data_IF_059749228580
#
_entry.id   IF_059749228580
#
_cell.length_a   1.000
_cell.length_b   1.000
_cell.length_c   1.000
_cell.angle_alpha   90.00
_cell.angle_beta   90.00
_cell.angle_gamma   90.00
#
_symmetry.space_group_name_H-M   'P 1'
#
loop_
_entity.id
_entity.type
_entity.pdbx_description
1 polymer ?
#
# COMPACT_ATOMS: atom_id res chain seq x y z
N UNK A 1 -0.35 -3.33 5.61
CA UNK A 1 0.72 -3.75 6.90
C UNK A 1 1.49 -4.31 6.29
N UNK A 2 1.82 -5.06 4.31
CA UNK A 2 2.56 -5.53 4.00
C UNK A 2 3.10 -3.95 3.15
N UNK A 3 2.28 -2.88 2.90
CA UNK A 3 3.10 -1.71 2.33
C UNK A 3 4.48 -1.37 3.54
N UNK A 4 3.64 -1.49 4.41
CA UNK A 4 4.59 -0.80 5.87
C UNK A 4 6.06 -1.89 6.05
N UNK A 5 5.93 -3.34 5.58
CA UNK A 5 7.07 -4.27 5.68
C UNK A 5 8.10 -3.77 4.32
N UNK A 6 7.81 -3.19 3.67
CA UNK A 6 8.47 -3.56 2.75
C UNK A 6 9.06 -1.84 2.46
N UNK A 7 8.22 -0.73 2.78
CA UNK A 7 8.55 0.22 3.40
C UNK A 7 9.82 0.39 4.46
N UNK A 8 9.58 -0.76 5.16
CA UNK A 8 10.96 -0.77 6.24
C UNK A 8 11.93 -1.16 5.40
N UNK A 9 11.94 -2.37 4.96
CA UNK A 9 13.32 -2.86 4.66
C UNK A 9 14.09 -1.66 3.18
N UNK A 10 13.43 -0.61 2.61
CA UNK A 10 13.61 0.02 1.73
C UNK A 10 14.15 1.26 2.72
N UNK A 11 13.79 2.00 3.90
CA UNK A 11 14.30 2.59 4.87
C UNK A 11 15.17 2.22 5.19
N UNK A 12 15.36 0.60 6.03
CA UNK A 12 16.41 0.29 6.61
C UNK A 12 17.60 0.13 6.12
N UNK A 13 17.29 -0.47 4.93
CA UNK A 13 18.71 0.20 3.58
C UNK A 13 19.20 1.77 3.11
N UNK A 14 18.26 2.72 3.68
CA UNK A 14 18.85 3.98 3.45
C UNK A 14 19.50 4.33 4.53
N UNK A 15 19.13 3.79 5.97
CA UNK A 15 18.82 4.03 7.02
C UNK A 15 21.03 3.76 7.05
N UNK A 16 21.20 2.72 7.12
CA UNK A 16 22.41 1.91 7.00
C UNK A 16 23.60 2.46 5.74
N UNK A 17 23.02 3.06 4.82
CA UNK A 17 23.84 4.22 4.12
C UNK A 17 24.17 5.51 4.46
N UNK A 18 23.34 6.08 5.36
CA UNK A 18 23.49 7.67 5.56
C UNK A 18 23.54 7.50 7.11
N UNK A 19 23.67 6.45 7.79
CA UNK A 19 23.91 6.27 9.32
C UNK A 19 22.86 7.09 9.88
N UNK A 20 21.31 6.56 9.30
CA UNK A 20 20.61 7.41 10.00
C UNK A 20 19.88 5.87 11.33
N UNK A 21 19.50 6.48 12.24
CA UNK A 21 18.51 5.35 12.64
C UNK A 21 17.09 5.54 12.60
N UNK A 22 16.32 4.77 12.58
CA UNK A 22 14.84 4.64 11.88
C UNK A 22 14.49 3.58 12.25
N UNK A 23 13.19 4.15 12.81
CA UNK A 23 12.09 3.14 14.11
C UNK A 23 10.63 3.56 13.75
N UNK A 24 10.00 2.52 14.04
CA UNK A 24 8.37 2.75 13.77
C UNK A 24 7.48 2.74 14.63
N UNK A 25 6.65 3.30 14.93
CA UNK A 25 6.03 4.08 15.89
C UNK A 25 4.20 3.96 15.20
N UNK A 26 3.68 3.11 15.70
CA UNK A 26 1.98 2.95 15.50
C UNK A 26 1.14 2.21 16.88
N UNK A 27 -0.03 1.86 16.54
CA UNK A 27 -1.20 1.41 17.47
C UNK A 27 -0.42 0.05 18.18
N UNK A 28 -0.07 -1.15 17.86
CA UNK A 28 0.57 -2.28 17.93
C UNK A 28 2.17 -2.20 18.53
N UNK A 29 2.88 -0.67 18.59
CA UNK A 29 4.21 -0.55 18.94
C UNK A 29 4.07 -1.01 20.65
N UNK A 30 4.95 -1.99 20.76
CA UNK A 30 4.60 -2.23 22.57
C UNK A 30 5.35 -1.32 23.32
N UNK A 31 5.07 -1.07 24.91
CA UNK A 31 5.10 -0.07 25.46
C UNK A 31 6.76 0.49 25.96
N UNK A 32 7.36 -1.21 25.64
CA UNK A 32 9.10 -0.79 26.06
C UNK A 32 9.59 0.12 24.51
N UNK A 33 8.73 -0.73 23.53
CA UNK A 33 9.80 0.57 22.05
C UNK A 33 9.45 2.14 22.27
N UNK A 34 8.05 2.15 22.98
CA UNK A 34 7.68 3.58 22.97
C UNK A 34 8.26 4.11 24.13
N UNK A 35 8.72 3.49 25.34
CA UNK A 35 9.84 4.36 26.15
C UNK A 35 10.92 4.30 25.76
N UNK A 36 11.82 3.48 24.82
CA UNK A 36 13.07 3.66 24.50
C UNK A 36 12.96 4.52 23.28
N UNK A 37 11.97 4.78 22.32
CA UNK A 37 12.17 5.75 21.55
C UNK A 37 11.62 7.18 21.89
N UNK A 38 11.15 7.33 23.39
CA UNK A 38 11.00 8.57 23.90
C UNK A 38 12.17 8.81 24.44
N UNK A 39 13.38 8.53 25.26
CA UNK A 39 14.84 8.43 25.82
C UNK A 39 15.76 8.55 24.73
N UNK A 40 15.80 8.04 24.03
CA UNK A 40 16.45 7.60 22.62
C UNK A 40 15.93 8.10 21.54
N UNK A 41 15.57 8.82 20.91
CA UNK A 41 14.75 9.40 19.62
C UNK A 41 15.29 8.95 18.07
N UNK A 42 14.71 7.86 17.13
CA UNK A 42 15.45 8.07 15.93
C UNK A 42 15.27 9.07 15.13
N UNK A 43 16.54 9.29 14.06
CA UNK A 43 16.42 10.52 13.24
C UNK A 43 15.17 10.17 12.51
N UNK A 44 14.40 9.16 12.11
CA UNK A 44 13.68 9.42 11.18
C UNK A 44 12.27 8.26 11.76
N UNK A 45 11.55 8.88 12.36
CA UNK A 45 10.23 7.82 12.89
C UNK A 45 8.83 7.59 11.96
N UNK A 46 8.69 6.72 11.38
CA UNK A 46 7.52 5.96 10.51
C UNK A 46 6.51 5.80 11.62
N UNK A 47 4.99 7.09 11.38
CA UNK A 47 4.15 6.93 12.02
C UNK A 47 2.68 6.63 11.52
N UNK A 48 1.73 7.04 12.27
CA UNK A 48 0.21 7.14 11.65
C UNK A 48 -0.34 8.76 11.99
N UNK A 49 -1.00 8.94 11.14
CA UNK A 49 -1.39 10.38 11.65
C UNK A 49 -2.19 10.24 13.17
N UNK A 50 -2.83 9.44 13.74
CA UNK A 50 -3.33 8.84 14.55
C UNK A 50 -2.40 8.77 15.53
N UNK A 51 -1.06 7.94 15.51
CA UNK A 51 0.32 8.10 16.42
C UNK A 51 0.68 9.77 16.42
N UNK A 52 0.76 10.34 15.53
CA UNK A 52 1.14 11.43 15.80
C UNK A 52 0.08 12.53 16.81
N UNK A 53 -0.91 12.60 16.35
CA UNK A 53 -2.17 13.13 17.30
C UNK A 53 -1.42 12.27 18.93
N UNK A 54 -1.49 11.47 19.14
CA UNK A 54 -1.07 10.73 20.50
C UNK A 54 0.13 11.26 21.07
N UNK A 55 1.37 11.50 20.21
CA UNK A 55 2.67 11.75 20.51
C UNK A 55 2.52 13.13 21.23
N UNK A 56 1.91 13.98 19.75
CA UNK A 56 1.21 15.55 20.54
C UNK A 56 0.76 15.95 21.72
N UNK A 57 0.51 15.18 22.28
CA UNK A 57 -0.18 15.21 24.00
C UNK A 57 0.92 14.59 24.72
N UNK A 58 2.03 13.96 24.39
CA UNK A 58 2.61 12.86 25.67
C UNK A 58 3.78 14.20 26.00
N UNK A 59 4.48 14.34 27.26
CA UNK A 59 5.50 15.15 27.94
C UNK A 59 6.63 14.83 26.80
N UNK A 60 6.99 13.36 26.83
CA UNK A 60 8.27 12.84 26.59
C UNK A 60 8.69 13.15 25.27
N UNK A 61 8.13 12.54 24.29
CA UNK A 61 7.64 12.82 22.93
C UNK A 61 7.82 13.89 22.33
N UNK A 62 6.91 14.84 23.30
CA UNK A 62 6.89 16.11 22.75
C UNK A 62 7.91 16.48 22.14
N UNK A 63 9.20 16.98 23.37
CA UNK A 63 10.03 17.53 23.46
C UNK A 63 11.15 16.91 22.11
N UNK A 64 10.93 15.98 21.42
CA UNK A 64 11.94 15.45 20.43
C UNK A 64 11.17 15.68 19.13
N UNK A 65 9.65 16.02 19.42
CA UNK A 65 9.16 16.55 18.15
C UNK A 65 9.29 17.70 17.60
N UNK A 66 10.01 18.78 18.41
CA UNK A 66 10.41 20.15 18.74
C UNK A 66 11.52 20.52 17.24
N UNK A 67 12.73 19.37 17.44
CA UNK A 67 13.53 19.58 16.34
C UNK A 67 12.88 18.76 14.80
N UNK A 68 11.85 18.37 14.82
CA UNK A 68 11.35 17.95 13.38
C UNK A 68 11.88 18.91 12.33
N UNK A 69 12.76 18.69 11.25
CA UNK A 69 13.38 19.66 9.87
C UNK A 69 11.80 19.05 9.18
N UNK A 70 11.57 17.64 9.09
CA UNK A 70 10.75 17.38 8.01
C UNK A 70 10.15 16.31 7.86
N UNK A 71 8.83 16.28 7.42
CA UNK A 71 7.57 15.23 7.53
C UNK A 71 7.19 14.97 6.08
N UNK A 72 7.37 13.56 5.94
CA UNK A 72 7.02 13.13 4.63
C UNK A 72 5.43 12.80 4.71
N UNK A 73 4.31 12.50 3.75
CA UNK A 73 3.30 12.26 4.06
C UNK A 73 2.82 11.58 2.56
N UNK A 74 3.28 10.18 2.85
CA UNK A 74 2.69 8.95 1.88
C UNK A 74 1.50 9.24 1.53
N UNK A 75 0.98 8.33 0.13
CA UNK A 75 -0.37 8.14 -0.48
C UNK A 75 -1.18 9.54 0.29
N UNK A 76 -0.88 10.95 -0.12
CA UNK A 76 -1.50 12.24 0.53
C UNK A 76 -2.56 11.93 0.02
N UNK A 77 -3.00 11.69 -1.07
CA UNK A 77 -4.36 11.83 -1.88
C UNK A 77 -5.33 10.84 -1.05
N UNK A 78 -5.12 9.80 -0.56
CA UNK A 78 -5.38 8.93 0.47
C UNK A 78 -6.54 9.92 1.38
N UNK A 79 -5.83 10.45 2.50
CA UNK A 79 -5.60 11.54 3.47
C UNK A 79 -6.86 12.60 2.75
N UNK A 80 -6.40 13.02 1.57
CA UNK A 80 -7.18 14.37 1.47
C UNK A 80 -8.68 14.50 1.68
N UNK A 81 -9.23 13.50 1.06
CA UNK A 81 -10.65 13.48 1.05
C UNK A 81 -11.35 12.56 2.38
N UNK A 82 -10.19 12.30 3.76
CA UNK A 82 -11.05 11.62 4.64
C UNK A 82 -11.00 12.17 5.91
N UNK A 83 -11.58 11.33 7.02
CA UNK A 83 -11.62 11.95 8.35
C UNK A 83 -9.84 11.93 9.02
N UNK A 84 -9.66 11.14 8.25
CA UNK A 84 -8.13 10.62 8.79
C UNK A 84 -7.29 12.05 8.12
N UNK A 85 -7.11 12.30 7.41
CA UNK A 85 -6.83 13.39 6.56
C UNK A 85 -6.80 14.69 7.38
N UNK A 86 -8.09 15.12 7.64
CA UNK A 86 -8.64 16.08 8.72
C UNK A 86 -7.98 16.12 10.06
N UNK A 87 -7.68 15.13 10.59
CA UNK A 87 -6.80 14.87 11.92
C UNK A 87 -5.40 15.06 11.85
N UNK A 88 -4.81 14.37 10.29
CA UNK A 88 -3.74 14.53 9.95
C UNK A 88 -3.61 16.41 9.93
N UNK A 89 -4.05 17.26 9.10
CA UNK A 89 -3.99 18.60 9.02
C UNK A 89 -3.88 19.29 10.39
N UNK A 90 -4.41 18.56 11.45
CA UNK A 90 -4.55 19.19 12.79
C UNK A 90 -3.39 19.18 13.13
N UNK A 91 -2.69 17.99 13.18
CA UNK A 91 -1.88 17.30 13.72
C UNK A 91 -0.38 18.29 13.39
N UNK A 92 -0.41 18.19 11.57
CA UNK A 92 1.05 18.75 11.22
C UNK A 92 0.87 20.48 12.01
N UNK A 93 -0.69 21.36 12.01
CA UNK A 93 -0.60 22.63 12.60
C UNK A 93 -0.14 22.55 14.01
N UNK A 94 -0.60 22.05 14.89
CA UNK A 94 0.35 21.71 16.19
C UNK A 94 1.22 21.22 16.21
N UNK A 95 2.12 20.47 14.84
CA UNK A 95 3.55 20.22 15.29
C UNK A 95 4.32 21.20 15.03
N UNK A 96 3.81 22.23 14.30
CA UNK A 96 4.38 23.62 13.47
C UNK A 96 4.30 24.63 14.80
N UNK A 97 3.56 24.55 15.42
CA UNK A 97 3.21 25.11 16.55
C UNK A 97 4.63 25.19 17.72
N UNK A 98 5.15 23.50 17.93
CA UNK A 98 5.66 22.72 18.41
C UNK A 98 7.83 23.13 18.23
N UNK A 99 7.54 22.94 16.55
CA UNK A 99 8.81 22.58 15.78
C UNK A 99 9.16 23.79 14.97
N UNK A 100 8.33 25.17 15.21
CA UNK A 100 8.59 26.49 14.28
C UNK A 100 8.13 26.49 13.25
N UNK A 101 8.93 25.46 12.02
CA UNK A 101 9.10 25.61 10.76
C UNK A 101 9.54 24.28 10.79
N UNK A 102 8.96 23.42 9.45
CA UNK A 102 9.13 22.56 9.08
C UNK A 102 9.42 22.06 7.19
N UNK A 103 9.44 21.17 6.66
CA UNK A 103 9.36 21.05 4.90
C UNK A 103 8.25 19.94 5.23
N UNK A 104 7.30 20.69 4.16
CA UNK A 104 6.11 19.20 3.73
C UNK A 104 6.58 18.80 2.82
N UNK A 105 6.54 17.23 2.76
CA UNK A 105 6.60 16.61 1.52
C UNK A 105 5.49 15.93 1.08
N UNK A 106 4.78 15.84 0.41
CA UNK A 106 3.52 14.97 -0.16
C UNK A 106 4.20 14.12 -1.18
N UNK A 107 4.28 12.51 -1.14
CA UNK A 107 4.24 11.39 -2.14
C UNK A 107 2.65 10.93 -2.25
N UNK A 108 2.61 11.48 -3.61
CA UNK A 108 1.21 11.09 -4.78
C UNK A 108 1.20 10.28 -5.57
N UNK A 109 0.12 9.38 -5.73
CA UNK A 109 0.40 8.93 -7.66
C UNK A 109 -0.33 9.71 -8.10
N UNK A 110 -0.46 9.25 -9.28
CA UNK A 110 -1.32 10.81 -10.42
C UNK A 110 -2.84 10.98 -9.56
N UNK A 111 -3.07 12.37 -9.62
CA UNK A 111 -4.11 12.70 -9.20
C UNK A 111 -4.65 13.85 -10.45
N UNK A 112 -6.00 13.64 -9.99
CA UNK A 112 -6.59 14.54 -11.09
C UNK A 112 -6.60 16.35 -10.68
N UNK A 113 -6.01 16.33 -9.58
CA UNK A 113 -5.91 17.74 -8.97
C UNK A 113 -5.16 18.02 -8.14
N UNK A 114 -3.91 17.85 -8.29
CA UNK A 114 -2.46 18.13 -7.91
C UNK A 114 -2.64 19.17 -6.73
N UNK A 115 -2.81 20.53 -7.23
CA UNK A 115 -3.52 21.50 -6.43
C UNK A 115 -4.06 21.19 -5.12
N UNK A 116 -4.81 21.21 -5.56
CA UNK A 116 -5.77 20.83 -4.32
C UNK A 116 -5.15 19.87 -3.29
N UNK A 117 -4.61 18.27 -3.19
CA UNK A 117 -3.64 17.57 -2.67
C UNK A 117 -2.48 18.56 -1.69
N UNK A 118 -2.15 19.37 -2.79
CA UNK A 118 -0.78 20.52 -2.12
C UNK A 118 -1.32 21.42 -0.70
N UNK A 119 -2.70 22.17 -0.96
CA UNK A 119 -3.32 23.20 -0.57
C UNK A 119 -4.13 22.51 1.14
N UNK A 120 -4.10 21.04 0.98
CA UNK A 120 -4.64 19.85 1.98
C UNK A 120 -3.54 19.75 2.89
N UNK A 121 -1.97 19.89 2.15
CA UNK A 121 -1.22 19.65 3.12
C UNK A 121 -0.05 20.84 3.70
N UNK A 122 -0.32 22.31 3.05
CA UNK A 122 -0.19 23.43 2.68
C UNK A 122 -0.62 24.16 4.16
N UNK A 123 -2.13 23.93 3.69
CA UNK A 123 -3.08 25.43 3.20
C UNK A 123 -2.54 25.93 2.75
N UNK A 124 -2.50 27.58 3.26
CA UNK A 124 -2.22 28.88 2.50
C UNK A 124 -1.11 28.79 2.41
N UNK A 125 -0.02 28.24 2.56
CA UNK A 125 1.40 28.32 2.47
C UNK A 125 2.01 28.30 0.90
N UNK A 126 2.52 28.71 0.38
CA UNK A 126 3.51 28.15 -0.76
C UNK A 126 3.99 27.09 -0.85
N UNK A 127 3.72 26.30 -2.27
CA UNK A 127 4.43 24.96 -2.04
C UNK A 127 4.54 25.13 -3.80
N UNK A 128 5.55 23.69 -4.01
CA UNK A 128 6.20 23.41 -5.41
C UNK A 128 5.47 21.89 -5.63
N UNK A 129 4.60 22.12 -6.93
CA UNK A 129 4.41 20.44 -7.67
C UNK A 129 5.74 20.00 -8.27
N UNK A 130 5.87 18.76 -8.20
CA UNK A 130 6.59 18.35 -9.14
C UNK A 130 6.44 17.05 -9.80
N UNK A 131 6.14 17.03 -10.76
CA UNK A 131 5.83 15.70 -11.60
C UNK A 131 6.57 14.92 -12.33
N UNK A 132 7.06 14.23 -11.84
CA UNK A 132 8.02 13.12 -12.87
C UNK A 132 6.75 12.17 -13.60
N UNK A 133 7.30 12.15 -15.22
CA UNK A 133 6.22 11.32 -15.85
C UNK A 133 7.48 10.37 -16.12
N UNK A 134 6.86 9.06 -15.42
CA UNK A 134 7.39 7.78 -15.35
C UNK A 134 6.63 7.17 -16.63
N UNK A 135 7.98 7.22 -17.40
CA UNK A 135 7.37 7.28 -18.86
C UNK A 135 7.23 5.72 -19.39
N UNK A 136 5.90 4.75 -18.65
CA UNK A 136 5.62 3.72 -18.83
C UNK A 136 4.64 3.81 -19.98
N UNK A 137 4.85 2.71 -21.13
CA UNK A 137 3.79 2.71 -22.05
C UNK A 137 2.65 1.48 -21.35
N UNK A 138 1.11 2.47 -20.90
CA UNK A 138 0.11 1.68 -20.89
C UNK A 138 -0.44 0.89 -21.84
N UNK A 139 -0.91 -0.16 -21.94
CA UNK A 139 -1.27 -0.89 -23.01
C UNK A 139 -2.62 -1.19 -22.49
N UNK A 140 -3.56 -0.46 -22.20
CA UNK A 140 -5.07 -0.70 -21.56
C UNK A 140 -5.49 -1.12 -22.80
N UNK A 141 -6.49 -2.06 -22.23
CA UNK A 141 -7.21 -3.34 -23.32
C UNK A 141 -8.95 -3.49 -22.55
N UNK A 142 -9.96 -3.14 -22.61
CA UNK A 142 -10.89 -3.63 -22.64
C UNK A 142 -11.57 -4.59 -23.29
N UNK A 143 -11.86 -6.08 -22.66
CA UNK A 143 -12.18 -7.29 -23.21
C UNK A 143 -13.13 -7.94 -22.70
N UNK A 144 -13.85 -8.54 -23.35
CA UNK A 144 -15.10 -9.36 -23.17
C UNK A 144 -15.07 -10.72 -23.68
N UNK A 145 -14.58 -12.09 -23.00
CA UNK A 145 -14.19 -13.57 -24.33
C UNK A 145 -15.83 -13.88 -24.51
N UNK A 146 -15.51 -14.02 -25.52
CA UNK A 146 -16.32 -14.77 -26.05
C UNK A 146 -16.43 -16.04 -25.75
N UNK A 147 -17.91 -17.06 -25.65
CA UNK A 147 -17.96 -18.38 -25.05
C UNK A 147 -17.52 -19.33 -26.34
N UNK A 148 -16.93 -20.42 -25.96
CA UNK A 148 -16.49 -21.31 -26.59
C UNK A 148 -16.91 -22.94 -26.51
N UNK A 149 -16.81 -24.00 -27.39
CA UNK A 149 -16.53 -25.30 -26.71
C UNK A 149 -15.59 -25.51 -26.37
N UNK A 150 -14.35 -25.22 -26.25
CA UNK A 150 -13.68 -25.43 -25.03
C UNK A 150 -14.36 -24.76 -23.33
N UNK A 151 -14.45 -23.88 -23.25
CA UNK A 151 -15.33 -23.47 -22.17
C UNK A 151 -16.68 -23.74 -21.74
N UNK A 152 -16.84 -24.84 -22.13
CA UNK A 152 -18.09 -25.45 -22.22
C UNK A 152 -17.76 -27.03 -21.94
N UNK A 153 -16.73 -27.49 -22.03
CA UNK A 153 -16.11 -28.35 -21.60
C UNK A 153 -15.38 -28.17 -20.10
N UNK A 154 -14.86 -26.69 -20.15
CA UNK A 154 -14.12 -26.51 -18.67
C UNK A 154 -14.97 -25.94 -17.62
N UNK A 155 -16.56 -25.33 -18.68
CA UNK A 155 -17.59 -25.38 -17.50
C UNK A 155 -17.60 -26.78 -16.87
N UNK A 156 -17.77 -27.91 -16.90
CA UNK A 156 -18.10 -29.39 -16.92
C UNK A 156 -17.03 -29.64 -15.51
N UNK A 157 -15.35 -29.17 -16.20
CA UNK A 157 -14.55 -29.55 -15.24
C UNK A 157 -14.68 -28.72 -13.47
N UNK A 158 -14.97 -27.49 -13.67
CA UNK A 158 -15.13 -26.65 -13.14
C UNK A 158 -16.44 -26.57 -12.15
N UNK A 159 -17.66 -27.43 -12.58
CA UNK A 159 -19.02 -27.21 -12.28
C UNK A 159 -19.49 -25.65 -11.95
N UNK A 160 -18.98 -24.83 -12.86
CA UNK A 160 -19.43 -23.27 -13.35
C UNK A 160 -20.21 -23.61 -14.75
N UNK A 161 -20.72 -21.92 -14.72
CA UNK A 161 -20.84 -22.15 -16.27
C UNK A 161 -19.92 -21.78 -17.15
N UNK A 162 -20.84 -21.61 -18.46
CA UNK A 162 -19.47 -21.54 -19.78
C UNK A 162 -19.07 -20.33 -19.66
N UNK A 163 -19.94 -19.14 -19.39
CA UNK A 163 -19.13 -17.61 -19.14
C UNK A 163 -17.84 -17.22 -18.20
N UNK A 164 -17.76 -18.01 -17.02
CA UNK A 164 -17.23 -18.11 -16.03
C UNK A 164 -15.97 -18.57 -16.44
N UNK A 165 -16.25 -19.89 -17.03
CA UNK A 165 -14.99 -20.57 -17.62
C UNK A 165 -14.32 -20.00 -18.57
N UNK A 166 -15.44 -18.86 -19.60
CA UNK A 166 -14.45 -17.84 -20.62
C UNK A 166 -13.60 -17.09 -19.93
N UNK A 167 -14.19 -16.35 -18.33
CA UNK A 167 -13.21 -15.67 -18.52
C UNK A 167 -11.73 -16.77 -17.56
N UNK A 168 -12.41 -17.70 -16.51
CA UNK A 168 -10.89 -18.51 -16.27
C UNK A 168 -10.18 -18.61 -17.13
N UNK A 169 -10.27 -18.84 -18.39
CA UNK A 169 -9.38 -19.23 -20.01
C UNK A 169 -9.09 -17.75 -20.22
N UNK A 170 -9.57 -17.16 -20.25
CA UNK A 170 -8.64 -15.78 -20.65
C UNK A 170 -7.69 -15.04 -19.68
N UNK A 171 -8.19 -14.99 -18.25
CA UNK A 171 -7.29 -14.74 -17.17
C UNK A 171 -6.12 -15.88 -17.60
N UNK A 172 -6.14 -16.98 -17.94
CA UNK A 172 -4.63 -18.15 -17.57
C UNK A 172 -4.38 -17.45 -18.88
N UNK A 173 -4.92 -17.47 -20.28
CA UNK A 173 -4.22 -17.13 -21.31
C UNK A 173 -3.28 -15.66 -21.14
N UNK A 174 -3.71 -14.73 -20.16
CA UNK A 174 -2.62 -13.38 -20.06
C UNK A 174 -2.00 -13.79 -19.16
N UNK A 175 -1.98 -14.60 -18.04
CA UNK A 175 -1.05 -14.85 -17.20
C UNK A 175 0.20 -15.87 -17.90
N UNK A 176 -0.40 -16.74 -18.52
CA UNK A 176 0.73 -17.34 -19.56
C UNK A 176 1.32 -16.50 -20.54
N UNK A 177 1.19 -15.47 -20.56
CA UNK A 177 1.63 -14.50 -22.17
C UNK A 177 2.58 -13.35 -21.33
N UNK A 178 2.51 -13.39 -19.66
CA UNK A 178 3.46 -12.65 -18.79
C UNK A 178 4.60 -13.43 -18.14
N UNK A 179 5.54 -12.50 -17.63
CA UNK A 179 6.31 -12.72 -16.31
C UNK A 179 5.22 -12.85 -15.03
N UNK A 180 4.69 -11.81 -14.85
CA UNK A 180 4.05 -11.93 -13.41
C UNK A 180 2.47 -11.44 -13.92
N UNK A 181 1.50 -11.67 -13.00
CA UNK A 181 0.11 -10.87 -13.60
C UNK A 181 -0.80 -10.63 -11.88
N UNK A 182 -1.18 -9.28 -11.68
CA UNK A 182 -2.00 -9.19 -10.67
C UNK A 182 -3.62 -9.18 -11.22
N UNK A 183 -4.13 -10.12 -10.62
CA UNK A 183 -5.81 -10.06 -10.89
C UNK A 183 -6.83 -9.31 -10.05
N UNK A 184 -7.02 -8.30 -10.22
CA UNK A 184 -7.78 -7.61 -8.97
C UNK A 184 -9.08 -7.85 -9.52
N UNK A 185 -9.75 -8.00 -8.38
CA UNK A 185 -11.08 -8.67 -7.75
C UNK A 185 -11.87 -7.84 -6.99
N UNK A 186 -13.22 -7.19 -7.25
CA UNK A 186 -13.95 -6.42 -6.49
C UNK A 186 -14.30 -7.15 -4.52
N UNK A 187 -14.33 -7.72 -4.71
CA UNK A 187 -14.81 -8.92 -3.71
C UNK A 187 -13.98 -10.13 -3.06
N UNK A 188 -13.44 -10.13 -1.92
CA UNK A 188 -13.14 -11.60 -1.45
C UNK A 188 -13.74 -12.74 -1.93
N UNK A 189 -15.02 -12.95 -1.93
CA UNK A 189 -15.80 -14.01 -2.22
C UNK A 189 -15.47 -14.20 -3.76
N UNK A 190 -15.50 -13.24 -4.41
CA UNK A 190 -14.70 -13.15 -5.85
C UNK A 190 -13.13 -13.95 -5.93
N UNK A 191 -12.50 -13.54 -5.21
CA UNK A 191 -11.09 -13.90 -4.92
C UNK A 191 -10.74 -15.12 -4.40
N UNK A 192 -11.16 -15.63 -3.51
CA UNK A 192 -11.70 -17.40 -3.16
C UNK A 192 -12.44 -18.41 -4.08
N UNK A 193 -13.37 -17.82 -5.15
CA UNK A 193 -13.68 -18.87 -6.22
C UNK A 193 -12.78 -18.86 -7.37
N UNK A 194 -12.42 -17.70 -7.63
CA UNK A 194 -11.27 -17.60 -8.78
C UNK A 194 -9.75 -18.79 -8.24
N UNK A 195 -9.38 -18.53 -7.32
CA UNK A 195 -8.78 -19.24 -6.23
C UNK A 195 -8.66 -20.62 -6.41
N UNK A 196 -10.16 -20.93 -6.34
CA UNK A 196 -10.28 -22.48 -6.31
C UNK A 196 -10.48 -23.14 -7.62
N UNK A 197 -10.95 -22.76 -8.45
CA UNK A 197 -10.96 -23.17 -9.56
C UNK A 197 -9.49 -23.09 -10.22
N UNK A 198 -8.31 -22.24 -10.70
CA UNK A 198 -6.66 -22.33 -10.64
C UNK A 198 -6.50 -22.96 -9.73
N UNK A 199 -7.09 -23.58 -8.63
CA UNK A 199 -6.01 -25.05 -7.53
C UNK A 199 -6.75 -26.02 -8.33
N UNK A 200 -8.01 -26.29 -8.41
CA UNK A 200 -8.26 -27.05 -9.82
C UNK A 200 -8.00 -27.22 -10.75
N UNK A 201 -7.22 -26.97 -11.26
CA UNK A 201 -6.47 -26.48 -12.44
C UNK A 201 -4.93 -26.97 -12.62
N UNK A 202 -4.50 -26.91 -11.43
CA UNK A 202 -3.24 -27.05 -10.82
C UNK A 202 -2.07 -25.54 -11.37
N UNK A 203 -3.30 -24.62 -11.76
CA UNK A 203 -2.15 -23.40 -11.98
C UNK A 203 -1.56 -22.79 -10.77
N UNK A 204 -0.40 -21.83 -11.22
CA UNK A 204 0.76 -21.81 -10.09
C UNK A 204 0.42 -20.13 -10.11
N UNK A 205 -1.11 -20.09 -9.50
CA UNK A 205 -2.09 -18.80 -8.95
C UNK A 205 -2.56 -18.92 -7.57
N UNK A 206 -2.22 -17.91 -6.80
CA UNK A 206 -2.37 -17.59 -5.80
C UNK A 206 -3.69 -16.70 -4.83
N UNK A 207 -4.15 -16.51 -4.17
CA UNK A 207 -5.12 -15.62 -3.53
C UNK A 207 -4.39 -14.94 -2.34
N UNK A 208 -4.33 -13.31 -2.50
CA UNK A 208 -4.21 -12.60 -1.39
C UNK A 208 -5.26 -11.64 -1.16
N UNK A 209 -5.62 -11.71 -0.31
CA UNK A 209 -6.84 -10.64 0.81
C UNK A 209 -6.59 -10.28 2.09
N UNK A 210 -7.16 -9.43 2.91
CA UNK A 210 -6.99 -8.99 4.59
C UNK A 210 -7.70 -9.65 4.88
N UNK A 211 -8.21 -11.01 4.88
CA UNK A 211 -8.77 -12.08 5.83
C UNK A 211 -7.67 -13.40 5.59
N UNK A 212 -6.98 -13.18 4.85
CA UNK A 212 -5.64 -14.43 5.16
C UNK A 212 -5.19 -14.15 6.05
N UNK A 213 -4.67 -14.60 6.91
CA UNK A 213 -3.49 -14.35 8.09
C UNK A 213 -2.29 -13.59 7.82
N UNK A 214 -1.57 -12.98 8.77
CA UNK A 214 -0.45 -12.18 8.41
C UNK A 214 0.46 -13.09 7.91
N UNK A 215 0.56 -14.35 7.92
CA UNK A 215 1.67 -15.82 7.70
C UNK A 215 1.36 -15.66 6.33
N UNK A 216 0.51 -16.16 5.92
CA UNK A 216 -0.46 -16.45 4.54
C UNK A 216 0.05 -15.76 3.62
N UNK A 217 0.13 -14.19 3.94
CA UNK A 217 0.08 -13.18 2.82
C UNK A 217 1.00 -12.73 2.96
N UNK A 218 2.07 -13.11 3.75
CA UNK A 218 4.09 -13.07 3.67
C UNK A 218 4.38 -13.95 3.10
N UNK A 219 3.92 -15.68 3.18
CA UNK A 219 4.39 -16.59 2.43
C UNK A 219 4.17 -16.42 0.72
N UNK A 220 2.67 -15.82 0.58
CA UNK A 220 2.33 -15.59 -1.07
C UNK A 220 3.02 -14.58 -1.82
N UNK A 221 3.46 -13.71 -1.06
CA UNK A 221 3.92 -12.37 -1.25
C UNK A 221 5.42 -13.04 -2.03
N UNK A 222 5.65 -13.52 -0.77
CA UNK A 222 7.23 -14.06 -0.91
C UNK A 222 7.58 -14.97 -1.98
N UNK A 223 7.06 -15.77 -2.47
CA UNK A 223 6.52 -16.81 -3.55
C UNK A 223 6.22 -15.59 -4.97
N UNK A 224 5.23 -14.98 -4.77
CA UNK A 224 5.23 -14.09 -6.15
C UNK A 224 6.45 -13.51 -6.58
N UNK A 225 7.44 -12.94 -5.65
CA UNK A 225 8.32 -12.47 -5.72
C UNK A 225 9.34 -13.05 -6.42
N UNK A 226 9.89 -14.52 -5.35
CA UNK A 226 10.41 -15.40 -6.08
C UNK A 226 10.27 -16.17 -7.59
N UNK A 227 8.88 -15.44 -8.19
CA UNK A 227 8.50 -16.75 -9.49
C UNK A 227 8.20 -17.62 -9.19
N UNK A 228 7.83 -17.88 -7.94
CA UNK A 228 7.20 -18.95 -7.66
C UNK A 228 5.83 -19.47 -8.15
N UNK A 229 5.24 -18.48 -8.25
CA UNK A 229 3.78 -18.45 -8.55
C UNK A 229 3.37 -16.98 -9.92
N UNK A 230 2.93 -17.50 -10.96
CA UNK A 230 2.97 -16.67 -12.01
C UNK A 230 1.78 -15.44 -11.99
N UNK A 231 1.00 -15.94 -11.10
CA UNK A 231 -0.26 -14.72 -10.92
C UNK A 231 -0.70 -14.22 -8.96
N UNK A 232 -1.32 -13.62 -8.60
CA UNK A 232 -1.90 -12.87 -7.82
C UNK A 232 -3.44 -12.57 -7.50
N UNK A 233 -4.70 -13.40 -7.48
CA UNK A 233 -5.76 -12.77 -7.24
C UNK A 233 -5.56 -11.74 -6.22
N UNK A 234 -6.01 -10.78 -6.10
CA UNK A 234 -6.01 -9.52 -5.29
C UNK A 234 -7.56 -9.01 -4.92
N UNK A 235 -7.92 -8.54 -3.89
CA UNK A 235 -9.45 -7.60 -3.51
C UNK A 235 -7.90 -6.02 -3.23
N UNK A 236 -8.88 -5.28 -3.82
CA UNK A 236 -8.52 -4.08 -3.59
C UNK A 236 -8.48 -3.25 -2.36
#
# INVERSE_FOLDING_TARGET
>A
RALNRDMRDRLDWWGERLDLEIDVRHGDTTRYQRSKQAEDPPDVLVTTPETLQAMLTGEKLRIALADVAHVVVDEVHELAASKRGAQLSIGLERLRELADSFQRIGLSATVGSPEEVARFLTGDRPFEIVQVDVGGSLDLRVRWPDVTDADERLAGELATDADVASHVRFIREAVAAHESTLVFVNTRQTAEALGSRFRALDDPIAVHHGSLSKEARIEVEDRFKAGEIDALVCTS
#
